data_IF_408455077357
#
_entry.id   IF_408455077357
#
_cell.length_a   1.000
_cell.length_b   1.000
_cell.length_c   1.000
_cell.angle_alpha   90.00
_cell.angle_beta   90.00
_cell.angle_gamma   90.00
#
_symmetry.space_group_name_H-M   'P 1'
#
loop_
_entity.id
_entity.type
_entity.pdbx_description
1 polymer ?
#
# COMPACT_ATOMS: atom_id res chain seq x y z
N UNK A 1 28.50 4.64 0.81
CA UNK A 1 28.21 3.55 -0.64
C UNK A 1 28.92 3.32 -1.49
N UNK A 2 28.58 2.10 -2.08
CA UNK A 2 29.82 2.22 -3.29
C UNK A 2 29.01 0.90 -3.91
N UNK A 3 28.61 1.39 -5.24
CA UNK A 3 27.86 0.33 -5.74
C UNK A 3 28.58 -0.01 -7.24
N UNK A 4 27.96 -0.57 -7.81
CA UNK A 4 28.83 -1.28 -9.37
C UNK A 4 27.98 -0.33 -10.06
N UNK A 5 28.73 0.19 -11.66
CA UNK A 5 27.98 1.63 -12.15
C UNK A 5 26.24 0.52 -12.90
N UNK A 6 26.38 -0.58 -12.96
CA UNK A 6 25.44 -1.19 -13.38
C UNK A 6 24.24 -0.77 -12.56
N UNK A 7 24.20 -1.05 -11.34
CA UNK A 7 23.49 -0.67 -10.17
C UNK A 7 23.16 0.57 -9.56
N UNK A 8 24.01 1.48 -9.92
CA UNK A 8 23.99 3.07 -9.78
C UNK A 8 22.85 3.54 -10.96
N UNK A 9 23.28 3.27 -12.11
CA UNK A 9 22.20 3.53 -13.49
C UNK A 9 21.01 3.01 -13.60
N UNK A 10 20.67 1.42 -12.69
CA UNK A 10 19.47 0.93 -13.00
C UNK A 10 18.65 1.56 -11.50
N UNK A 11 19.61 2.13 -10.53
CA UNK A 11 18.61 2.64 -9.30
C UNK A 11 18.33 4.19 -9.76
N UNK A 12 19.00 5.02 -10.62
CA UNK A 12 19.07 6.15 -11.06
C UNK A 12 17.81 6.53 -12.24
N UNK A 13 17.97 5.27 -13.12
CA UNK A 13 16.72 5.04 -13.87
C UNK A 13 15.32 4.41 -13.15
N UNK A 14 15.28 3.84 -12.21
CA UNK A 14 14.06 3.73 -11.45
C UNK A 14 13.94 4.82 -10.68
N UNK A 15 14.50 5.75 -9.97
CA UNK A 15 14.36 6.90 -9.57
C UNK A 15 13.58 7.94 -10.44
N UNK A 16 14.02 7.99 -11.45
CA UNK A 16 13.81 9.15 -12.53
C UNK A 16 12.18 8.51 -13.18
N UNK A 17 12.19 7.32 -13.23
CA UNK A 17 10.62 6.59 -14.01
C UNK A 17 9.53 6.62 -12.62
N UNK A 18 10.07 6.28 -11.24
CA UNK A 18 8.88 7.16 -10.47
C UNK A 18 8.67 8.30 -10.01
N UNK A 19 9.65 9.36 -10.58
CA UNK A 19 9.23 10.95 -10.08
C UNK A 19 8.36 11.10 -11.88
N UNK A 20 8.19 10.60 -13.35
CA UNK A 20 7.63 10.93 -13.99
C UNK A 20 6.47 10.13 -13.62
N UNK A 21 6.22 8.66 -13.64
CA UNK A 21 4.75 8.54 -13.43
C UNK A 21 4.38 9.60 -12.64
N UNK A 22 4.82 9.61 -11.31
CA UNK A 22 4.21 10.29 -10.77
C UNK A 22 3.71 11.91 -10.73
N UNK A 23 4.55 12.38 -12.07
CA UNK A 23 4.17 13.54 -12.32
C UNK A 23 3.25 14.07 -13.38
N UNK A 24 2.91 12.65 -13.93
CA UNK A 24 1.99 11.70 -15.43
C UNK A 24 0.39 12.15 -15.12
N UNK A 25 0.42 11.49 -14.43
CA UNK A 25 -0.62 11.81 -13.44
C UNK A 25 -1.75 12.76 -13.04
N UNK A 26 -0.41 14.14 -13.01
CA UNK A 26 -0.88 15.67 -13.09
C UNK A 26 -2.24 15.84 -11.80
N UNK A 27 -3.09 16.79 -12.95
CA UNK A 27 -4.34 16.79 -11.97
C UNK A 27 -5.68 15.81 -12.03
N UNK A 28 -4.81 14.72 -12.31
CA UNK A 28 -6.28 13.84 -12.62
C UNK A 28 -5.69 12.60 -11.37
N UNK A 29 -5.19 12.91 -10.59
CA UNK A 29 -4.17 11.98 -9.27
C UNK A 29 -5.66 11.68 -8.49
N UNK A 30 -6.31 12.87 -7.94
CA UNK A 30 -7.43 12.80 -7.60
C UNK A 30 -8.11 11.33 -7.18
N UNK A 31 -8.62 10.85 -8.22
CA UNK A 31 -9.35 9.67 -8.36
C UNK A 31 -8.63 8.47 -8.10
N UNK A 32 -7.42 8.14 -8.38
CA UNK A 32 -6.35 6.95 -8.30
C UNK A 32 -5.37 7.09 -7.32
N UNK A 33 -5.42 8.07 -6.36
CA UNK A 33 -4.72 8.27 -4.87
C UNK A 33 -4.79 7.21 -4.28
N UNK A 34 -5.88 7.26 -3.52
CA UNK A 34 -6.68 5.90 -3.12
C UNK A 34 -6.63 4.99 -3.10
N UNK A 35 -6.87 4.62 -4.31
CA UNK A 35 -6.83 3.05 -5.61
C UNK A 35 -5.74 2.64 -5.07
N UNK A 36 -4.66 3.20 -5.62
CA UNK A 36 -2.71 3.00 -5.51
C UNK A 36 -2.34 2.60 -4.21
N UNK A 37 -2.55 3.54 -3.64
CA UNK A 37 -2.28 3.36 -1.85
C UNK A 37 -3.08 1.82 -1.32
N UNK A 38 -4.13 1.84 -1.78
CA UNK A 38 -5.07 0.05 -1.35
C UNK A 38 -4.82 -0.89 -2.02
N UNK A 39 -4.44 -0.39 -3.32
CA UNK A 39 -3.34 -1.88 -4.10
C UNK A 39 -1.97 -1.52 -3.26
N UNK A 40 -1.11 -0.90 -3.21
CA UNK A 40 0.05 -1.20 -2.41
C UNK A 40 -0.50 -1.81 -1.45
N UNK A 41 -1.11 -1.45 -0.06
CA UNK A 41 -0.99 -2.35 1.52
C UNK A 41 -1.80 -3.22 0.95
N UNK A 42 -2.89 -3.67 -0.28
CA UNK A 42 -2.93 -5.02 -0.56
C UNK A 42 -2.16 -6.15 -1.21
N UNK A 43 -1.19 -5.53 -2.03
CA UNK A 43 -0.06 -6.60 -2.18
C UNK A 43 0.88 -6.50 -1.46
N UNK A 44 1.38 -5.41 -0.02
CA UNK A 44 1.91 -5.71 1.02
C UNK A 44 1.54 -6.63 2.00
N UNK A 45 0.58 -6.91 2.18
CA UNK A 45 -0.67 -8.01 3.33
C UNK A 45 -0.38 -9.33 2.06
N UNK A 46 -0.47 -9.18 0.90
CA UNK A 46 -0.35 -10.62 0.34
C UNK A 46 1.21 -11.16 0.61
N UNK A 47 2.39 -10.57 0.27
CA UNK A 47 3.12 -11.03 0.72
C UNK A 47 3.30 -11.85 2.37
N UNK A 48 2.72 -11.52 3.08
CA UNK A 48 2.38 -11.81 4.10
C UNK A 48 1.30 -12.97 4.30
N UNK A 49 0.63 -13.78 3.02
CA UNK A 49 0.12 -14.49 2.92
C UNK A 49 -1.84 -13.92 3.22
N UNK A 50 -1.59 -12.68 3.41
CA UNK A 50 -3.14 -12.23 3.73
C UNK A 50 -3.77 -11.71 2.68
N UNK A 51 -4.37 -12.37 2.02
CA UNK A 51 -5.40 -12.02 0.65
C UNK A 51 -6.63 -12.07 0.96
N UNK A 52 -7.58 -10.71 0.10
CA UNK A 52 -8.81 -10.57 0.40
C UNK A 52 -8.98 -10.25 -1.34
N UNK A 53 -10.56 -10.14 -1.94
CA UNK A 53 -10.44 -9.18 -2.99
C UNK A 53 -11.05 -7.76 -2.56
N UNK A 54 -11.05 -7.08 -3.76
CA UNK A 54 -11.18 -5.23 -3.77
C UNK A 54 -12.86 -5.49 -3.12
N UNK A 55 -13.69 -6.11 -3.06
CA UNK A 55 -15.29 -6.21 -2.66
C UNK A 55 -14.70 -5.99 -1.35
N UNK A 56 -13.78 -6.89 -0.86
CA UNK A 56 -14.09 -7.44 0.75
C UNK A 56 -13.40 -6.46 1.09
N UNK A 57 -12.35 -6.00 0.66
CA UNK A 57 -11.33 -4.86 1.21
C UNK A 57 -12.21 -3.49 1.44
N UNK A 58 -12.64 -3.03 0.57
CA UNK A 58 -13.94 -1.77 0.75
C UNK A 58 -15.02 -2.34 1.20
N UNK A 59 -15.36 -3.27 1.47
CA UNK A 59 -16.83 -3.48 2.85
C UNK A 59 -16.63 -3.70 3.87
N UNK A 60 -15.51 -4.22 4.35
CA UNK A 60 -14.42 -3.92 5.27
C UNK A 60 -14.16 -2.12 5.66
N UNK A 61 -13.74 -1.54 4.70
CA UNK A 61 -13.79 -0.66 5.30
C UNK A 61 -15.05 0.41 6.02
N UNK A 62 -15.81 0.21 5.33
CA UNK A 62 -17.21 0.70 6.08
C UNK A 62 -18.16 -0.09 7.08
N UNK A 63 -16.85 -0.91 7.92
CA UNK A 63 -17.18 -1.23 9.31
C UNK A 63 -17.77 -2.92 9.13
N UNK A 64 -17.92 -3.43 7.72
CA UNK A 64 -18.55 -4.65 7.65
C UNK A 64 -17.77 -5.77 8.12
N UNK A 65 -18.76 -6.89 8.88
CA UNK A 65 -18.26 -8.03 9.40
C UNK A 65 -17.45 -8.76 7.96
N UNK A 66 -16.19 -8.20 7.68
CA UNK A 66 -15.21 -8.89 6.48
C UNK A 66 -14.57 -10.11 7.19
N UNK A 67 -14.26 -10.82 6.29
CA UNK A 67 -13.07 -11.99 6.61
C UNK A 67 -12.20 -11.20 7.45
N UNK A 68 -11.14 -11.74 8.17
CA UNK A 68 -9.77 -11.32 9.13
C UNK A 68 -9.22 -10.83 8.23
N UNK A 69 -8.44 -11.64 6.72
CA UNK A 69 -7.67 -10.90 6.26
C UNK A 69 -7.86 -9.35 5.46
N UNK A 70 -9.20 -9.47 5.18
CA UNK A 70 -9.44 -7.84 4.34
C UNK A 70 -9.88 -6.81 5.76
N UNK A 71 -9.82 -7.24 7.16
CA UNK A 71 -9.48 -6.07 8.14
C UNK A 71 -8.50 -5.79 7.90
N UNK A 72 -7.16 -6.93 8.07
CA UNK A 72 -5.81 -6.86 8.18
C UNK A 72 -5.27 -5.43 7.32
N UNK A 73 -5.93 -6.05 6.13
CA UNK A 73 -5.13 -4.98 4.63
C UNK A 73 -6.10 -4.00 5.21
N UNK A 74 -6.83 -3.66 5.40
CA UNK A 74 -7.88 -1.93 5.46
C UNK A 74 -6.68 -1.26 7.16
N UNK A 75 -5.98 -2.57 7.85
CA UNK A 75 -5.33 -1.71 8.60
C UNK A 75 -3.62 -1.33 8.40
N UNK A 76 -3.16 -2.12 7.62
CA UNK A 76 -2.37 -1.71 6.39
C UNK A 76 -2.19 -0.21 5.30
N UNK A 77 -3.33 -0.54 5.10
CA UNK A 77 -3.97 0.94 4.39
C UNK A 77 -3.67 1.98 4.94
N UNK A 78 -4.16 1.97 6.64
CA UNK A 78 -4.34 2.98 7.30
C UNK A 78 -2.76 3.35 7.63
N UNK A 79 -2.06 1.82 7.98
CA UNK A 79 -0.23 2.06 8.31
C UNK A 79 0.25 3.27 7.25
N UNK A 80 0.29 2.78 6.31
CA UNK A 80 0.85 3.33 5.14
C UNK A 80 0.32 4.61 4.76
N UNK A 81 -0.73 5.33 4.97
CA UNK A 81 -1.29 6.55 4.98
C UNK A 81 -0.49 7.22 6.35
N UNK A 82 -0.60 6.62 7.05
CA UNK A 82 -0.15 7.48 8.66
C UNK A 82 1.56 7.44 8.19
N UNK A 83 2.14 6.41 7.62
CA UNK A 83 3.74 6.47 6.95
C UNK A 83 3.69 7.50 6.10
N UNK A 84 2.69 8.10 5.05
CA UNK A 84 2.86 8.97 4.32
C UNK A 84 2.75 10.67 4.58
N UNK A 85 1.46 10.67 5.31
CA UNK A 85 1.50 11.62 6.33
C UNK A 85 2.70 12.01 7.30
N UNK A 86 3.37 11.13 7.62
CA UNK A 86 4.32 11.45 8.73
C UNK A 86 5.97 11.44 8.17
N UNK A 87 5.86 11.19 6.51
CA UNK A 87 7.34 11.21 5.73
C UNK A 87 8.60 12.41 6.12
N UNK A 88 7.50 13.64 5.97
CA UNK A 88 8.75 14.56 6.92
C UNK A 88 9.49 14.64 7.66
N UNK A 89 9.58 13.47 8.59
CA UNK A 89 9.65 13.45 9.91
C UNK A 89 9.71 11.63 9.83
N UNK A 90 10.81 11.20 9.44
CA UNK A 90 11.26 9.60 9.80
C UNK A 90 12.07 9.86 10.90
N UNK A 91 11.23 9.45 12.56
CA UNK A 91 12.07 8.66 13.54
C UNK A 91 11.66 7.83 13.83
N UNK A 92 12.21 7.12 15.11
CA UNK A 92 11.62 5.52 16.02
C UNK A 92 10.38 5.94 16.05
N UNK A 93 9.58 7.30 16.48
CA UNK A 93 8.29 7.78 16.81
C UNK A 93 7.17 7.37 15.60
N UNK A 94 7.69 7.80 14.33
CA UNK A 94 7.11 7.27 13.27
C UNK A 94 6.70 6.01 12.98
N UNK A 95 8.31 5.28 12.88
CA UNK A 95 7.89 3.65 13.09
C UNK A 95 6.61 2.99 13.91
N UNK A 96 6.92 3.66 15.68
CA UNK A 96 5.76 3.13 16.28
C UNK A 96 4.41 3.32 15.94
N UNK A 97 4.01 5.00 15.35
CA UNK A 97 3.06 4.98 15.03
C UNK A 97 2.33 3.84 13.69
N UNK A 98 3.31 4.15 12.96
CA UNK A 98 2.63 3.24 11.56
C UNK A 98 2.65 1.69 12.29
N UNK A 99 3.13 1.37 13.26
CA UNK A 99 3.17 -0.11 13.91
C UNK A 99 1.67 -0.18 14.67
N UNK A 100 1.52 0.91 15.32
CA UNK A 100 0.24 0.91 16.81
C UNK A 100 -1.14 1.16 15.37
N UNK A 101 -0.78 1.62 14.32
CA UNK A 101 -1.68 1.65 13.51
C UNK A 101 -2.18 0.75 12.69
N UNK A 102 -1.40 -0.37 12.69
CA UNK A 102 -1.04 -1.75 11.97
C UNK A 102 -2.01 -2.80 12.38
N UNK A 103 -1.10 -2.83 14.12
CA UNK A 103 -2.21 -3.60 14.87
C UNK A 103 -3.01 -3.52 15.97
N UNK A 104 -4.00 -1.96 15.88
CA UNK A 104 -4.48 -1.38 16.70
C UNK A 104 -5.97 -2.54 16.67
N UNK A 105 -6.04 -3.36 17.70
CA UNK A 105 -6.95 -4.04 17.60
C UNK A 105 -6.37 -5.46 17.59
N UNK A 106 -5.45 -5.94 17.26
CA UNK A 106 -4.67 -7.07 17.74
C UNK A 106 -4.36 -7.04 19.26
N UNK A 107 -5.19 -8.22 19.91
CA UNK A 107 -5.19 -9.09 21.22
C UNK A 107 -3.76 -9.76 21.63
N UNK A 108 -3.15 -10.49 20.26
CA UNK A 108 -1.42 -11.29 20.45
C UNK A 108 -0.40 -10.31 20.51
N UNK A 109 -0.27 -9.63 19.78
CA UNK A 109 0.93 -8.66 19.78
C UNK A 109 0.77 -6.83 20.35
N UNK A 110 1.56 -6.41 21.12
CA UNK A 110 1.70 -4.90 21.28
C UNK A 110 1.95 -4.02 20.10
N UNK A 111 0.72 -3.37 20.27
CA UNK A 111 0.99 -2.34 18.79
C UNK A 111 1.45 -1.17 19.75
N UNK A 112 2.31 -0.55 18.69
CA UNK A 112 3.18 0.44 19.17
C UNK A 112 4.41 0.45 19.60
N UNK A 113 4.93 -1.23 20.17
CA UNK A 113 5.88 -1.24 21.31
C UNK A 113 6.68 -2.09 20.42
N UNK A 114 8.25 -1.92 20.89
CA UNK A 114 9.08 -2.93 20.57
C UNK A 114 9.15 -4.10 21.13
N UNK A 115 9.60 -5.34 20.27
CA UNK A 115 9.61 -6.22 20.99
C UNK A 115 10.77 -6.57 22.25
N UNK A 116 9.98 -6.99 23.47
CA UNK A 116 10.86 -7.57 24.62
C UNK A 116 11.54 -9.20 24.65
N UNK A 117 11.23 -9.84 23.47
CA UNK A 117 11.72 -11.02 23.20
C UNK A 117 12.74 -11.73 22.06
N UNK A 118 13.08 -13.19 22.07
CA UNK A 118 14.37 -13.05 20.81
C UNK A 118 12.40 -13.65 19.57
N UNK A 119 13.28 -13.22 18.54
CA UNK A 119 12.50 -13.31 17.29
C UNK A 119 13.24 -13.87 15.89
N UNK A 120 12.85 -14.92 15.53
CA UNK A 120 13.49 -15.23 14.91
C UNK A 120 12.46 -15.91 13.32
N UNK A 121 12.86 -16.00 11.77
CA UNK A 121 11.85 -16.24 10.67
C UNK A 121 12.73 -17.75 10.68
N UNK A 122 11.57 -18.55 10.04
CA UNK A 122 11.69 -20.01 9.94
C UNK A 122 10.55 -20.89 10.22
N UNK A 123 10.80 -22.32 9.90
CA UNK A 123 9.82 -23.44 10.16
C UNK A 123 9.32 -23.68 11.85
N UNK A 124 10.04 -23.14 12.51
CA UNK A 124 9.54 -23.45 13.86
C UNK A 124 8.88 -22.02 14.61
N UNK A 125 8.05 -22.26 15.18
CA UNK A 125 7.66 -21.02 16.13
C UNK A 125 7.51 -21.30 17.42
N UNK A 126 8.58 -22.40 17.90
CA UNK A 126 9.07 -22.93 18.99
C UNK A 126 10.65 -22.87 19.65
N UNK A 127 11.58 -22.82 18.94
CA UNK A 127 12.68 -22.19 18.99
C UNK A 127 13.90 -21.97 18.10
N UNK A 128 14.28 -21.29 18.23
CA UNK A 128 15.14 -20.69 16.69
C UNK A 128 16.28 -21.77 16.09
N UNK A 129 16.60 -22.78 16.63
CA UNK A 129 16.93 -23.80 16.11
C UNK A 129 16.49 -24.08 14.52
N UNK A 130 17.85 -24.33 13.37
CA UNK A 130 17.45 -24.00 12.28
C UNK A 130 16.12 -23.44 11.42
N UNK A 131 16.53 -22.00 12.12
CA UNK A 131 15.95 -20.86 11.94
C UNK A 131 16.55 -20.18 10.21
N UNK A 132 16.25 -19.83 9.56
CA UNK A 132 16.68 -19.15 8.18
C UNK A 132 17.49 -17.66 8.93
N UNK A 133 17.09 -17.02 9.81
CA UNK A 133 17.52 -15.98 10.75
C UNK A 133 16.92 -15.91 11.99
N UNK A 134 17.96 -15.56 12.37
CA UNK A 134 17.27 -14.78 13.83
C UNK A 134 17.86 -13.60 14.09
N UNK A 135 16.82 -12.71 14.57
CA UNK A 135 17.01 -10.78 15.10
C UNK A 135 17.97 -10.64 16.26
N UNK A 136 18.80 -9.52 15.58
CA UNK A 136 19.34 -9.32 16.88
C UNK A 136 19.05 -8.99 18.41
N UNK A 137 19.58 -9.36 19.38
CA UNK A 137 18.88 -9.00 20.90
C UNK A 137 17.87 -8.23 21.22
N UNK A 138 16.65 -8.14 21.61
CA UNK A 138 16.14 -7.22 21.84
C UNK A 138 16.03 -5.85 22.39
N UNK A 139 16.83 -6.59 23.11
CA UNK A 139 17.61 -5.34 24.31
C UNK A 139 18.31 -4.02 23.19
N UNK A 140 18.98 -4.08 22.24
CA UNK A 140 19.84 -3.46 21.27
C UNK A 140 18.77 -3.00 19.94
N UNK A 141 17.38 -3.40 20.12
CA UNK A 141 16.34 -3.22 19.26
C UNK A 141 15.99 -1.45 18.53
N UNK A 142 16.13 -0.54 20.12
CA UNK A 142 15.77 0.37 20.12
C UNK A 142 16.97 1.16 19.57
N UNK A 143 18.39 1.20 20.05
CA UNK A 143 19.17 1.84 19.48
C UNK A 143 19.64 1.59 17.70
N UNK A 144 19.44 0.35 17.78
CA UNK A 144 19.45 -0.16 15.70
C UNK A 144 18.20 0.79 14.93
N UNK A 145 17.22 0.69 15.77
CA UNK A 145 15.87 1.41 14.72
C UNK A 145 16.31 3.14 14.87
N UNK A 146 17.12 3.65 15.64
CA UNK A 146 17.60 4.84 15.74
C UNK A 146 18.29 5.02 15.18
N UNK A 147 19.54 4.67 14.80
CA UNK A 147 20.86 4.31 13.73
C UNK A 147 19.86 4.21 12.28
N UNK A 148 18.55 3.42 12.35
CA UNK A 148 18.33 3.07 11.08
C UNK A 148 17.75 4.41 10.40
N UNK A 149 16.83 5.00 11.12
CA UNK A 149 16.07 6.75 10.75
C UNK A 149 17.23 7.59 10.67
N UNK A 150 18.37 7.35 11.70
CA UNK A 150 19.59 8.36 10.69
C UNK A 150 20.06 7.98 9.45
N UNK A 151 19.69 6.88 8.94
CA UNK A 151 20.30 6.86 7.83
C UNK A 151 19.10 7.10 7.08
N UNK A 152 18.52 6.79 7.38
CA UNK A 152 16.79 7.34 6.48
C UNK A 152 16.62 8.81 5.90
N UNK A 153 17.67 9.64 6.87
CA UNK A 153 17.50 11.02 6.86
C UNK A 153 18.23 11.56 6.20
N UNK A 154 19.38 10.61 5.35
CA UNK A 154 20.56 11.45 5.30
C UNK A 154 20.49 11.77 2.88
N UNK A 155 21.31 12.82 3.38
CA UNK A 155 20.66 13.45 2.10
C UNK A 155 21.73 13.47 1.09
N UNK A 156 23.14 12.75 1.21
CA UNK A 156 24.25 12.30 0.70
C UNK A 156 24.78 11.21 -0.11
N UNK A 157 23.36 10.29 0.01
CA UNK A 157 23.42 8.93 -1.21
C UNK A 157 22.58 9.24 -2.09
N UNK A 158 22.52 7.86 -2.96
CA UNK A 158 21.57 7.73 -4.08
C UNK A 158 19.96 7.17 -3.78
N UNK A 159 19.21 8.39 -4.38
CA UNK A 159 17.57 8.16 -3.17
C UNK A 159 16.84 6.61 -2.82
N UNK A 160 16.94 5.97 -4.01
CA UNK A 160 16.16 4.90 -4.59
C UNK A 160 17.50 4.01 -3.43
N UNK A 161 18.90 3.68 -3.63
CA UNK A 161 19.21 3.42 -3.04
C UNK A 161 19.41 2.76 -1.68
N UNK A 162 19.07 4.31 -1.11
CA UNK A 162 18.73 4.56 0.33
C UNK A 162 17.81 4.03 0.68
N UNK A 163 16.70 4.01 -0.19
CA UNK A 163 15.34 3.71 0.37
C UNK A 163 15.17 2.18 0.30
N UNK A 164 16.04 1.22 -0.35
CA UNK A 164 15.74 0.25 -0.09
C UNK A 164 17.12 -0.63 0.63
N UNK A 165 18.04 0.37 0.96
CA UNK A 165 18.80 -0.16 2.17
C UNK A 165 18.07 -0.47 3.27
N UNK A 166 17.36 0.88 3.81
CA UNK A 166 16.98 1.23 5.00
C UNK A 166 15.86 0.21 5.21
N UNK A 167 14.95 -0.20 3.83
CA UNK A 167 14.28 -1.13 4.08
C UNK A 167 14.71 -2.60 5.07
N UNK A 168 16.03 -2.90 3.50
CA UNK A 168 16.46 -4.28 4.11
C UNK A 168 17.38 -4.33 5.53
N UNK A 169 18.00 -3.13 5.96
CA UNK A 169 17.92 -3.21 7.50
C UNK A 169 16.73 -2.92 8.88
N UNK A 170 16.06 -2.26 8.16
CA UNK A 170 14.97 -2.61 8.69
C UNK A 170 14.23 -3.91 9.48
N UNK A 171 14.31 -4.68 7.99
CA UNK A 171 13.57 -6.06 8.09
C UNK A 171 14.78 -7.02 8.77
N UNK A 172 15.99 -6.19 8.63
CA UNK A 172 17.35 -7.18 9.86
C UNK A 172 16.92 -7.25 10.99
N UNK A 173 16.89 -5.79 11.17
CA UNK A 173 16.34 -5.40 12.58
C UNK A 173 15.08 -6.03 13.43
N UNK A 174 14.32 -6.35 12.78
CA UNK A 174 12.80 -7.20 12.80
C UNK A 174 12.49 -6.91 14.54
N UNK A 175 12.33 -5.20 14.36
CA UNK A 175 11.94 -4.90 15.73
C UNK A 175 10.59 -5.25 16.65
N UNK A 176 9.70 -5.66 15.95
CA UNK A 176 8.42 -6.14 16.43
C UNK A 176 8.31 -7.68 16.55
N UNK A 177 7.69 -8.11 17.25
CA UNK A 177 7.06 -9.72 17.10
C UNK A 177 5.85 -10.03 16.13
N UNK A 178 5.19 -9.21 15.52
CA UNK A 178 4.19 -9.57 14.39
C UNK A 178 4.37 -8.05 13.09
N UNK A 179 4.12 -8.08 12.10
CA UNK A 179 4.00 -7.05 11.00
C UNK A 179 5.10 -6.08 11.11
N UNK A 180 6.23 -6.73 11.21
CA UNK A 180 7.46 -6.41 10.67
C UNK A 180 7.81 -5.55 8.97
N UNK A 181 7.29 -6.87 7.96
CA UNK A 181 7.42 -6.68 6.83
C UNK A 181 5.75 -5.19 6.48
N UNK A 182 5.19 -5.48 6.71
CA UNK A 182 4.21 -4.58 6.44
C UNK A 182 4.82 -2.85 6.81
N UNK A 183 5.02 -2.96 7.94
CA UNK A 183 5.72 -1.85 8.57
C UNK A 183 6.94 -1.45 7.94
N UNK A 184 7.66 -2.78 7.95
CA UNK A 184 8.75 -2.37 6.43
C UNK A 184 8.75 -1.75 5.12
N UNK A 185 7.37 -2.11 4.77
CA UNK A 185 7.05 -1.55 3.40
C UNK A 185 6.41 -0.24 3.83
N UNK A 186 5.51 0.00 5.03
CA UNK A 186 4.96 1.45 4.73
C UNK A 186 6.01 2.51 4.95
N UNK A 187 7.31 2.14 5.48
CA UNK A 187 8.58 2.39 5.79
C UNK A 187 9.03 3.15 4.38
N UNK A 188 9.24 1.72 3.55
CA UNK A 188 9.73 2.04 2.14
C UNK A 188 8.70 3.16 1.79
N UNK A 189 7.76 3.24 1.80
CA UNK A 189 6.39 3.99 0.94
C UNK A 189 7.18 5.81 2.00
N UNK A 190 7.05 5.71 2.76
CA UNK A 190 7.51 7.27 3.43
C UNK A 190 8.70 7.62 2.96
N UNK A 191 9.77 7.13 2.75
CA UNK A 191 10.89 7.44 2.08
C UNK A 191 11.03 7.20 0.71
N UNK A 192 9.86 6.76 0.06
CA UNK A 192 10.31 7.17 -1.64
C UNK A 192 9.68 8.68 -1.46
N UNK A 193 8.25 8.80 -0.78
CA UNK A 193 7.76 10.38 -0.22
C UNK A 193 9.01 11.38 0.00
N UNK A 194 9.33 11.29 1.15
CA UNK A 194 10.75 12.10 1.69
C UNK A 194 11.67 12.21 1.22
N UNK A 195 11.68 11.12 -0.10
CA UNK A 195 13.29 11.50 -1.03
C UNK A 195 12.72 12.39 -2.67
N UNK A 196 11.29 12.61 -2.51
CA UNK A 196 10.27 13.25 -3.59
C UNK A 196 10.59 12.35 -4.71
N UNK A 197 10.57 10.57 -4.81
CA UNK A 197 10.55 10.20 -5.57
C UNK A 197 8.96 9.94 -5.98
N UNK A 198 8.10 10.15 -5.65
CA UNK A 198 6.52 10.13 -5.68
C UNK A 198 6.10 11.53 -4.37
N UNK A 199 4.99 12.47 -4.98
CA UNK A 199 4.79 13.42 -4.31
C UNK A 199 3.06 13.40 -4.03
N UNK A 200 2.29 12.84 -5.69
CA UNK A 200 1.39 12.68 -5.60
C UNK A 200 0.05 11.75 -5.17
N UNK A 201 0.82 10.41 -6.02
CA UNK A 201 0.26 8.82 -5.74
C UNK A 201 1.60 8.21 -4.66
N UNK A 202 0.84 7.11 -4.28
CA UNK A 202 1.78 6.12 -4.00
C UNK A 202 2.24 4.94 -5.21
N UNK A 203 2.90 4.93 -5.59
CA UNK A 203 3.45 3.80 -6.47
C UNK A 203 3.17 2.25 -5.77
N UNK A 204 2.30 1.08 -6.05
CA UNK A 204 2.29 -0.05 -5.81
C UNK A 204 3.81 -0.72 -5.70
N UNK A 205 5.01 -0.39 -5.02
CA UNK A 205 5.96 -1.31 -5.06
C UNK A 205 6.03 -2.80 -4.42
N UNK A 206 5.53 -2.54 -3.86
CA UNK A 206 4.66 -4.03 -3.15
C UNK A 206 3.95 -4.98 -4.83
N UNK A 207 3.74 -4.34 -5.32
CA UNK A 207 3.40 -5.06 -6.04
C UNK A 207 4.27 -5.74 -6.83
N UNK A 208 5.47 -5.09 -7.35
CA UNK A 208 6.57 -5.59 -7.82
C UNK A 208 7.71 -6.61 -7.24
N UNK A 209 7.31 -6.49 -5.97
CA UNK A 209 8.15 -7.43 -4.98
C UNK A 209 7.59 -8.70 -5.17
N UNK A 210 6.37 -8.89 -4.93
CA UNK A 210 5.29 -10.11 -5.38
C UNK A 210 5.15 -10.56 -6.18
N UNK A 211 5.97 -9.89 -7.43
CA UNK A 211 6.27 -11.03 -8.60
C UNK A 211 7.26 -12.10 -8.52
N UNK A 212 8.31 -11.48 -7.61
CA UNK A 212 9.51 -12.51 -7.19
C UNK A 212 9.62 -12.42 -5.49
N UNK A 213 8.76 -12.67 -4.94
CA UNK A 213 8.47 -13.08 -3.18
C UNK A 213 10.00 -13.70 -3.34
N UNK A 214 10.38 -15.33 -3.61
CA UNK A 214 11.94 -15.72 -3.88
C UNK A 214 12.81 -14.55 -3.93
N UNK A 215 12.95 -14.33 -4.82
CA UNK A 215 13.98 -13.41 -5.07
C UNK A 215 14.05 -12.34 -3.97
N UNK A 216 13.02 -11.58 -3.77
CA UNK A 216 12.64 -10.32 -2.31
C UNK A 216 13.55 -11.20 -1.07
N UNK A 217 13.46 -12.72 -0.46
CA UNK A 217 14.06 -13.50 0.77
C UNK A 217 15.42 -13.43 0.65
N UNK A 218 15.63 -13.76 -1.01
CA UNK A 218 17.63 -14.14 -1.25
C UNK A 218 17.73 -12.80 -1.16
N UNK A 219 17.59 -11.87 -1.38
CA UNK A 219 17.78 -10.52 -1.49
C UNK A 219 18.44 -10.04 0.01
N UNK A 220 17.17 -10.04 0.62
CA UNK A 220 17.53 -9.73 2.13
C UNK A 220 18.20 -10.30 3.03
N UNK A 221 18.93 -11.81 2.34
CA UNK A 221 19.21 -12.90 3.09
C UNK A 221 21.11 -12.30 2.61
N UNK A 222 21.29 -11.91 1.44
CA UNK A 222 22.46 -11.35 1.07
C UNK A 222 22.77 -9.94 1.48
N UNK A 223 21.89 -9.32 1.82
CA UNK A 223 22.09 -7.82 2.31
C UNK A 223 22.75 -8.73 3.68
N UNK A 224 21.85 -9.34 4.70
CA UNK A 224 22.64 -9.89 5.79
C UNK A 224 24.21 -10.38 5.67
N UNK A 225 24.57 -10.39 4.77
CA UNK A 225 25.85 -10.97 4.31
C UNK A 225 26.61 -10.05 4.11
N UNK A 226 26.09 -8.75 4.10
CA UNK A 226 26.83 -7.63 3.70
C UNK A 226 26.82 -7.12 1.96
N UNK A 227 25.83 -8.28 1.34
CA UNK A 227 25.99 -7.36 0.00
C UNK A 227 25.09 -7.10 -0.46
N UNK A 228 24.94 -5.30 -0.62
CA UNK A 228 23.64 -4.34 -0.86
C UNK A 228 23.08 -4.22 -2.15
N UNK A 229 24.21 -4.57 -2.91
CA UNK A 229 23.47 -4.90 -4.11
C UNK A 229 22.03 -5.43 -4.81
N UNK A 230 22.04 -6.97 -4.72
CA UNK A 230 20.89 -7.43 -4.57
C UNK A 230 19.61 -6.68 -4.53
N UNK A 231 19.10 -6.45 -3.09
CA UNK A 231 18.20 -5.79 -3.02
C UNK A 231 17.99 -3.88 -3.60
N UNK A 232 18.83 -3.53 -3.89
CA UNK A 232 18.68 -2.11 -4.52
C UNK A 232 18.30 -2.61 -5.62
N UNK A 233 18.57 -3.36 -6.64
CA UNK A 233 18.25 -4.19 -7.88
C UNK A 233 17.04 -4.15 -7.90
N UNK A 234 16.80 -5.25 -6.99
CA UNK A 234 15.21 -5.94 -7.07
C UNK A 234 14.47 -4.73 -6.74
N UNK A 235 14.37 -3.70 -5.52
CA UNK A 235 13.70 -2.59 -5.21
C UNK A 235 13.45 -1.78 -6.76
N UNK A 236 14.34 -1.22 -7.79
CA UNK A 236 14.55 -1.17 -8.83
C UNK A 236 13.67 -1.67 -9.93
N UNK A 237 13.70 -2.95 -10.28
CA UNK A 237 13.21 -3.71 -11.06
C UNK A 237 11.86 -4.11 -10.49
N UNK A 238 11.29 -4.39 -9.60
CA UNK A 238 10.00 -3.86 -8.75
C UNK A 238 9.36 -2.70 -9.52
N UNK A 239 10.10 -1.33 -8.53
CA UNK A 239 9.25 -0.09 -9.35
C UNK A 239 8.92 -0.47 -10.41
N UNK A 240 9.73 -0.36 -11.83
CA UNK A 240 9.42 -0.65 -13.54
C UNK A 240 8.01 -1.45 -13.02
N UNK A 241 8.02 -2.69 -12.22
CA UNK A 241 7.15 -3.27 -12.59
C UNK A 241 5.41 -2.83 -12.65
N UNK A 242 6.30 -1.90 -10.67
CA UNK A 242 5.06 -1.36 -10.31
C UNK A 242 4.18 -0.39 -11.19
N UNK A 243 5.06 0.39 -11.73
CA UNK A 243 4.27 1.37 -12.56
C UNK A 243 3.88 1.38 -14.26
N UNK A 244 4.33 -0.06 -14.74
CA UNK A 244 3.53 -0.76 -15.41
C UNK A 244 2.25 -1.01 -15.44
N UNK A 245 1.80 -1.98 -14.55
CA UNK A 245 0.75 -2.49 -13.76
C UNK A 245 0.15 -1.03 -12.58
N UNK A 246 0.53 -0.19 -12.63
CA UNK A 246 -0.08 0.73 -12.26
C UNK A 246 -0.64 1.85 -13.55
N UNK A 247 0.25 1.76 -14.46
CA UNK A 247 -0.32 2.80 -15.70
C UNK A 247 -1.70 1.59 -16.09
N UNK A 248 -1.46 0.72 -16.17
CA UNK A 248 -2.52 -0.47 -16.74
C UNK A 248 -3.75 0.19 -16.25
N UNK A 249 -3.66 -0.10 -14.30
CA UNK A 249 -5.13 0.21 -13.77
C UNK A 249 -5.73 1.60 -14.26
N UNK A 250 -4.79 2.52 -13.99
CA UNK A 250 -5.15 4.15 -14.21
C UNK A 250 -5.59 4.20 -15.68
N UNK A 251 -5.44 3.56 -16.43
CA UNK A 251 -5.80 3.71 -18.16
C UNK A 251 -7.44 2.70 -17.93
N UNK A 252 -7.48 1.60 -17.35
CA UNK A 252 -8.55 0.77 -17.05
C UNK A 252 -10.13 1.52 -16.58
N UNK A 253 -9.60 2.40 -15.53
CA UNK A 253 -9.90 3.29 -14.53
C UNK A 253 -11.03 4.30 -15.73
N UNK A 254 -9.75 5.07 -15.93
CA UNK A 254 -10.29 6.09 -16.87
C UNK A 254 -11.04 5.54 -18.02
N UNK A 255 -11.14 4.64 -18.99
CA UNK A 255 -11.99 4.42 -19.92
C UNK A 255 -13.33 3.89 -19.29
N UNK A 256 -13.01 2.93 -18.22
CA UNK A 256 -14.79 2.95 -17.42
C UNK A 256 -15.21 4.10 -16.73
N UNK A 257 -14.56 4.93 -16.18
CA UNK A 257 -14.83 6.63 -16.35
C UNK A 257 -15.54 6.83 -17.34
N UNK A 258 -14.85 6.93 -18.74
CA UNK A 258 -15.34 7.87 -19.90
C UNK A 258 -17.05 7.28 -20.37
N UNK A 259 -16.99 5.88 -19.66
CA UNK A 259 -18.13 4.76 -20.43
C UNK A 259 -19.04 5.50 -19.28
N UNK A 260 -19.07 5.91 -18.50
CA UNK A 260 -19.80 6.23 -17.48
C UNK A 260 -20.56 7.38 -17.74
N UNK A 261 -19.26 8.61 -17.95
CA UNK A 261 -19.75 9.80 -18.79
C UNK A 261 -20.95 10.17 -20.03
N UNK A 262 -20.43 8.84 -20.88
CA UNK A 262 -21.87 8.94 -21.77
C UNK A 262 -23.03 8.70 -21.46
N UNK A 263 -22.92 7.10 -20.42
CA UNK A 263 -24.16 6.62 -19.68
C UNK A 263 -25.18 7.52 -19.28
N UNK A 264 -24.88 8.62 -18.58
CA UNK A 264 -25.36 9.30 -17.68
C UNK A 264 -25.98 10.88 -18.26
N UNK A 265 -26.80 11.24 -18.56
CA UNK A 265 -27.26 12.58 -19.25
C UNK A 265 -27.92 13.17 -18.16
N UNK A 266 -27.00 14.42 -17.86
CA UNK A 266 -26.97 15.53 -16.82
C UNK A 266 -26.30 16.80 -17.09
N UNK A 267 -27.30 17.84 -16.32
CA UNK A 267 -26.58 19.24 -16.74
C UNK A 267 -25.36 19.13 -16.17
N UNK A 268 -24.51 20.32 -16.53
CA UNK A 268 -22.70 20.53 -16.77
C UNK A 268 -22.93 20.37 -14.99
N UNK A 269 -23.86 20.71 -14.19
CA UNK A 269 -23.34 21.34 -12.97
C UNK A 269 -24.11 20.45 -12.03
N UNK A 270 -24.49 19.51 -12.57
CA UNK A 270 -25.07 18.08 -11.61
C UNK A 270 -23.87 17.48 -10.32
N UNK A 271 -24.59 16.99 -9.28
CA UNK A 271 -23.51 16.41 -8.74
C UNK A 271 -23.53 15.40 -8.93
N UNK A 272 -24.46 14.81 -10.04
CA UNK A 272 -24.00 13.24 -9.68
C UNK A 272 -22.32 12.90 -10.71
N UNK A 273 -21.85 13.88 -11.52
CA UNK A 273 -20.88 13.73 -12.03
C UNK A 273 -19.68 13.86 -10.59
N UNK A 274 -19.73 14.52 -9.60
CA UNK A 274 -18.89 14.23 -7.94
C UNK A 274 -19.49 13.18 -7.87
N UNK A 275 -20.64 12.96 -7.66
CA UNK A 275 -20.99 11.92 -7.43
C UNK A 275 -20.52 10.07 -8.04
N UNK A 276 -20.33 10.00 -9.21
CA UNK A 276 -19.41 9.42 -10.28
C UNK A 276 -17.86 9.51 -10.40
N UNK A 277 -17.15 10.35 -9.43
CA UNK A 277 -15.89 10.53 -9.00
C UNK A 277 -15.38 9.77 -7.91
N UNK A 278 -16.64 10.15 -7.17
CA UNK A 278 -16.28 9.19 -5.56
C UNK A 278 -16.66 7.97 -5.53
N UNK A 279 -17.69 7.23 -7.08
CA UNK A 279 -17.55 5.77 -6.94
C UNK A 279 -16.55 5.45 -7.82
N UNK A 280 -15.30 6.14 -8.63
CA UNK A 280 -14.52 5.78 -9.06
C UNK A 280 -13.81 5.27 -8.36
N UNK A 281 -13.36 6.07 -7.10
CA UNK A 281 -12.17 6.20 -6.18
C UNK A 281 -12.64 5.33 -4.71
N UNK A 282 -14.37 4.90 -4.33
CA UNK A 282 -14.84 4.28 -3.79
C UNK A 282 -15.63 3.21 -3.98
N UNK A 283 -15.40 2.45 -4.78
CA UNK A 283 -16.14 1.45 -5.01
C UNK A 283 -17.23 0.21 -4.70
N UNK A 284 -17.22 0.52 -3.46
CA UNK A 284 -18.46 0.08 -2.45
C UNK A 284 -18.65 1.28 -1.23
N UNK A 285 -19.39 1.68 -0.83
CA UNK A 285 -20.36 2.84 -0.63
C UNK A 285 -21.47 2.86 0.15
N UNK A 286 -21.85 3.43 0.63
CA UNK A 286 -23.26 3.79 1.29
C UNK A 286 -23.76 5.17 1.10
N UNK A 287 -25.21 5.30 1.71
CA UNK A 287 -25.63 6.78 1.25
C UNK A 287 -24.50 7.44 2.19
N UNK A 288 -24.40 7.16 3.69
CA UNK A 288 -23.52 8.44 4.11
C UNK A 288 -22.07 8.47 4.20
N UNK A 289 -21.27 7.62 3.53
CA UNK A 289 -19.83 7.49 3.28
C UNK A 289 -20.02 8.61 1.96
N UNK A 290 -21.01 8.66 0.98
CA UNK A 290 -21.02 9.51 -0.33
C UNK A 290 -21.78 10.68 -0.19
N UNK A 291 -22.42 10.76 1.15
CA UNK A 291 -22.85 12.27 1.48
C UNK A 291 -21.48 13.12 2.09
N UNK A 292 -20.75 12.33 2.76
CA UNK A 292 -19.65 12.67 3.65
C UNK A 292 -18.21 13.16 2.06
N UNK A 293 -18.16 12.17 1.53
CA UNK A 293 -17.27 12.67 -0.05
C UNK A 293 -17.89 13.89 -0.71
N UNK A 294 -19.40 14.10 -0.79
CA UNK A 294 -19.58 15.42 -1.63
C UNK A 294 -20.22 16.28 -0.63
N UNK A 295 -19.52 16.49 0.78
CA UNK A 295 -20.17 17.28 1.23
C UNK A 295 -21.80 17.91 1.76
N UNK A 296 -22.86 16.78 1.60
CA UNK A 296 -24.34 17.08 1.85
C UNK A 296 -24.92 16.22 2.51
N UNK A 297 -26.38 16.32 2.97
CA UNK A 297 -26.79 15.74 3.44
C UNK A 297 -26.99 14.01 2.77
N UNK A 298 -27.01 13.26 3.92
CA UNK A 298 -27.52 11.93 3.22
C UNK A 298 -28.69 11.75 2.71
N UNK A 299 -29.84 12.38 2.82
CA UNK A 299 -31.05 12.50 1.91
C UNK A 299 -31.07 12.81 0.84
N UNK A 300 -29.77 13.61 0.05
CA UNK A 300 -29.69 14.34 -1.02
C UNK A 300 -28.52 13.55 -1.63
N UNK A 301 -28.47 12.72 -1.62
CA UNK A 301 -27.67 11.36 -2.24
C UNK A 301 -28.44 10.61 -2.60
N UNK A 302 -29.69 10.48 -2.27
CA UNK A 302 -30.26 9.08 -3.11
C UNK A 302 -30.83 9.30 -3.99
N UNK A 303 -30.72 10.58 -4.90
CA UNK A 303 -31.14 10.80 -6.09
C UNK A 303 -30.01 10.24 -7.23
N UNK A 304 -28.99 10.50 -6.86
CA UNK A 304 -27.84 10.39 -7.13
C UNK A 304 -27.52 8.70 -7.17
N UNK A 305 -27.52 8.29 -6.45
CA UNK A 305 -27.49 6.45 -5.94
C UNK A 305 -28.31 5.51 -7.16
N UNK A 306 -30.28 6.03 -7.15
CA UNK A 306 -30.70 5.31 -8.05
C UNK A 306 -30.92 6.05 -9.19
N UNK A 307 -30.50 7.03 -9.53
CA UNK A 307 -29.89 7.25 -11.07
C UNK A 307 -28.37 6.63 -11.91
N UNK A 308 -27.82 6.11 -10.68
CA UNK A 308 -26.31 5.58 -10.93
C UNK A 308 -26.54 4.05 -11.06
N UNK A 309 -28.13 3.35 -10.46
CA UNK A 309 -28.84 1.97 -10.01
C UNK A 309 -29.09 2.07 -11.65
N UNK A 310 -30.36 3.02 -11.57
CA UNK A 310 -30.74 2.52 -12.95
C UNK A 310 -29.61 2.78 -14.31
N UNK A 311 -28.98 3.67 -14.37
CA UNK A 311 -27.76 3.71 -15.18
C UNK A 311 -26.57 2.44 -15.47
N UNK A 312 -27.92 1.22 -14.74
CA UNK A 312 -26.28 -0.43 -14.98
C UNK A 312 -24.80 0.27 -14.07
N UNK A 313 -24.44 1.13 -13.39
CA UNK A 313 -23.42 1.80 -13.08
C UNK A 313 -23.16 1.22 -11.49
N UNK A 314 -24.23 1.07 -10.91
CA UNK A 314 -23.62 0.82 -9.33
C UNK A 314 -24.96 -0.82 -9.69
N UNK A 315 -24.60 -1.08 -8.44
CA UNK A 315 -25.59 -2.41 -8.46
C UNK A 315 -25.89 -2.33 -6.40
N UNK A 316 -27.21 -2.46 -6.51
CA UNK A 316 -27.56 -2.36 -4.77
C UNK A 316 -27.84 -3.49 -4.18
N UNK A 317 -27.21 -3.49 -2.82
CA UNK A 317 -27.61 -4.54 -2.21
C UNK A 317 -27.85 -4.29 -0.80
N UNK A 318 -28.29 -5.10 0.04
CA UNK A 318 -29.21 -4.99 1.12
C UNK A 318 -28.05 -6.05 2.38
N UNK A 319 -27.48 -5.75 2.39
CA UNK A 319 -26.31 -6.07 4.09
C UNK A 319 -26.99 -5.65 5.26
N UNK A 320 -27.17 -7.20 5.76
CA UNK A 320 -27.67 -6.90 7.46
C UNK A 320 -27.14 -6.25 8.61
N UNK A 321 -25.85 -5.75 8.47
CA UNK A 321 -25.62 -4.78 9.61
C UNK A 321 -25.08 -3.69 9.01
N UNK A 322 -24.94 -3.44 7.39
CA UNK A 322 -24.35 -1.66 7.46
C UNK A 322 -25.44 -1.07 6.32
N UNK A 323 -26.89 -1.90 6.34
CA UNK A 323 -27.63 -1.32 5.49
C UNK A 323 -27.75 -1.87 4.49
N UNK A 324 -28.31 -0.42 3.10
CA UNK A 324 -27.83 -0.87 1.70
C UNK A 324 -26.24 -0.40 1.33
N UNK A 325 -25.83 -1.46 0.84
CA UNK A 325 -24.84 -1.03 0.07
C UNK A 325 -24.89 -0.35 -1.40
N UNK A 326 -23.87 0.17 -1.60
CA UNK A 326 -23.86 0.22 -3.42
C UNK A 326 -22.20 0.14 -3.92
N UNK A 327 -22.63 -0.71 -5.28
CA UNK A 327 -21.08 -1.24 -5.26
C UNK A 327 -21.09 -1.13 -7.37
N UNK A 328 -19.55 -0.57 -7.52
CA UNK A 328 -19.30 -0.66 -8.40
C UNK A 328 -18.62 -1.52 -9.07
N UNK A 329 -18.77 -2.74 -10.11
CA UNK A 329 -18.36 -4.55 -10.32
C UNK A 329 -17.17 -3.74 -11.28
N UNK A 330 -17.18 -3.03 -12.05
CA UNK A 330 -15.88 -2.35 -13.24
C UNK A 330 -14.97 -2.41 -12.27
N UNK A 331 -15.32 -1.42 -11.28
CA UNK A 331 -13.79 -0.88 -10.85
C UNK A 331 -13.43 -1.89 -9.66
N UNK A 332 -13.95 -2.66 -9.17
CA UNK A 332 -13.40 -3.72 -8.19
C UNK A 332 -12.86 -5.00 -9.17
N UNK A 333 -13.74 -5.14 -10.70
CA UNK A 333 -12.56 -6.59 -11.26
C UNK A 333 -11.16 -5.69 -11.60
N UNK A 334 -11.06 -4.02 -12.08
CA UNK A 334 -9.73 -3.51 -12.85
C UNK A 334 -9.12 -3.58 -11.24
N UNK A 335 -9.37 -3.51 -10.20
CA UNK A 335 -8.44 -3.55 -9.04
C UNK A 335 -8.00 -5.30 -8.35
N UNK A 336 -9.34 -5.83 -8.70
CA UNK A 336 -8.81 -7.31 -9.05
C UNK A 336 -7.88 -7.81 -9.55
N UNK A 337 -8.01 -7.78 -10.95
CA UNK A 337 -7.14 -7.24 -11.99
C UNK A 337 -5.82 -7.02 -12.03
N UNK A 338 -5.63 -5.96 -11.41
CA UNK A 338 -3.94 -5.20 -10.70
C UNK A 338 -3.52 -6.78 -9.93
N UNK A 339 -4.09 -7.07 -8.98
CA UNK A 339 -4.04 -8.32 -7.83
C UNK A 339 -3.39 -9.22 -8.23
N UNK A 340 -4.15 -9.34 -9.50
CA UNK A 340 -3.59 -10.84 -10.10
C UNK A 340 -2.49 -11.01 -11.14
N UNK A 341 -2.06 -9.51 -11.65
CA UNK A 341 -1.08 -9.14 -12.61
C UNK A 341 0.48 -9.43 -11.86
N UNK A 342 -0.17 -8.88 -10.13
CA UNK A 342 1.57 -8.89 -9.39
C UNK A 342 1.30 -10.20 -8.81
N UNK A 343 0.41 -11.60 -8.54
CA UNK A 343 0.73 -12.46 -8.20
C UNK A 343 0.47 -13.60 -8.93
N UNK A 344 1.03 -13.40 -10.51
CA UNK A 344 1.11 -14.34 -11.50
C UNK A 344 2.38 -14.73 -11.31
N UNK A 345 3.33 -14.00 -11.24
CA UNK A 345 4.85 -14.24 -11.70
C UNK A 345 5.81 -15.07 -11.06
N UNK A 346 5.17 -15.60 -9.52
CA UNK A 346 5.84 -16.28 -8.49
C UNK A 346 5.61 -18.10 -8.74
#
# INVERSE_FOLDING_TARGET
>A
MRLSDAVSVLADEASTALTRFDESLGSEVAPFAPLLLRSEAAASSQIEHLTASARQIFTAELGGVGKRNAGEIVSNTRAMRTAIELSDRLTTETVLAMHEVLLRGDRRHEAGRFREEAVWIGTSGRTPVGADYVAPAWERVPSLVDDVMEFARRLDLPRLAQVAVTHAQFETVHPFTDGNGRTGRALLQAMLRSNELTQNVTVPVSAGLLTDTAGYVRALTDYRRGDIEPIIRLVAEASFEAIGNARELVDEISSIRARWRTAVTARRDSGIWQALDVVARQPVLNASTLAAEMGVDAKNVYPHLDRLVAAGILTKKNEYQQGILFRNDEVLGALDAFAARAGRRG
#
